data_IF_880481195360
#
_entry.id   IF_880481195360
#
_cell.length_a   1.000
_cell.length_b   1.000
_cell.length_c   1.000
_cell.angle_alpha   90.00
_cell.angle_beta   90.00
_cell.angle_gamma   90.00
#
_symmetry.space_group_name_H-M   'P 1'
#
loop_
_entity.id
_entity.type
_entity.pdbx_description
1 polymer ?
#
# COMPACT_ATOMS: atom_id res chain seq x y z
N UNK A 1 69.24 31.81 -19.12
CA UNK A 1 68.17 31.42 -17.66
C UNK A 1 66.66 31.16 -18.14
N UNK A 2 65.82 30.83 -17.86
CA UNK A 2 64.34 30.66 -18.14
C UNK A 2 64.02 30.82 -16.80
N UNK A 3 63.27 31.64 -16.19
CA UNK A 3 62.29 31.47 -14.86
C UNK A 3 61.03 32.02 -15.61
N UNK A 4 60.60 30.51 -16.15
CA UNK A 4 59.53 30.72 -16.66
C UNK A 4 58.21 29.92 -15.77
N UNK A 5 56.85 30.91 -15.18
CA UNK A 5 55.91 31.03 -15.38
C UNK A 5 55.19 29.63 -14.34
N UNK A 6 55.65 29.49 -12.99
CA UNK A 6 54.92 28.34 -11.97
C UNK A 6 53.84 29.01 -11.67
N UNK A 7 53.54 30.40 -11.69
CA UNK A 7 52.46 31.06 -10.69
C UNK A 7 51.10 30.96 -11.66
N UNK A 8 51.01 30.63 -13.28
CA UNK A 8 49.59 30.58 -13.68
C UNK A 8 49.13 29.60 -14.12
N UNK A 9 49.60 27.83 -14.05
CA UNK A 9 49.49 26.78 -13.99
C UNK A 9 48.58 26.54 -12.80
N UNK A 10 48.80 26.83 -11.57
CA UNK A 10 48.52 26.57 -10.39
C UNK A 10 47.24 27.71 -9.91
N UNK A 11 46.56 28.43 -10.97
CA UNK A 11 45.52 29.64 -10.67
C UNK A 11 44.56 29.10 -11.71
N UNK A 12 44.87 28.25 -12.43
CA UNK A 12 43.66 27.43 -13.43
C UNK A 12 43.69 26.16 -12.71
N UNK A 13 44.53 25.85 -12.39
CA UNK A 13 44.23 24.37 -11.33
C UNK A 13 43.20 24.54 -10.66
N UNK A 14 43.50 25.90 -9.99
CA UNK A 14 42.53 26.31 -8.89
C UNK A 14 41.20 26.24 -9.06
N UNK A 15 40.89 27.43 -10.16
CA UNK A 15 39.57 27.78 -11.04
C UNK A 15 39.37 26.48 -11.30
N UNK A 16 39.81 25.23 -12.09
CA UNK A 16 39.28 24.24 -12.57
C UNK A 16 38.49 23.14 -11.44
N UNK A 17 39.08 23.23 -10.19
CA UNK A 17 39.08 22.79 -9.28
C UNK A 17 37.66 22.91 -8.71
N UNK A 18 37.71 24.28 -8.50
CA UNK A 18 36.29 25.09 -7.81
C UNK A 18 35.46 24.98 -8.73
N UNK A 19 35.01 24.95 -10.03
CA UNK A 19 34.43 24.74 -11.09
C UNK A 19 33.75 23.23 -11.43
N UNK A 20 34.46 22.24 -10.92
CA UNK A 20 34.31 21.02 -10.72
C UNK A 20 33.50 20.55 -9.57
N UNK A 21 33.84 21.55 -8.25
CA UNK A 21 33.26 21.11 -7.20
C UNK A 21 31.68 22.17 -7.09
N UNK A 22 31.65 23.10 -8.20
CA UNK A 22 30.22 23.62 -7.77
C UNK A 22 29.50 23.03 -8.62
N UNK A 23 29.49 22.11 -10.07
CA UNK A 23 28.61 21.13 -10.70
C UNK A 23 27.95 20.42 -9.46
N UNK A 24 28.37 19.86 -8.22
CA UNK A 24 28.50 18.67 -7.14
C UNK A 24 26.91 18.88 -7.11
N UNK A 25 26.43 20.20 -6.62
CA UNK A 25 25.18 20.57 -5.78
C UNK A 25 23.95 20.71 -6.84
N UNK A 26 22.99 19.57 -7.70
CA UNK A 26 21.79 19.39 -7.77
C UNK A 26 21.08 18.42 -8.66
N UNK A 27 21.48 17.63 -7.42
CA UNK A 27 20.24 16.51 -7.39
C UNK A 27 19.30 16.61 -6.93
N UNK A 28 19.06 17.79 -6.56
CA UNK A 28 17.46 17.96 -6.11
C UNK A 28 16.68 16.57 -6.51
N UNK A 29 16.35 15.17 -5.66
CA UNK A 29 15.37 14.24 -5.76
C UNK A 29 14.60 15.22 -5.19
N UNK A 30 13.42 15.36 -5.82
CA UNK A 30 12.08 15.18 -5.50
C UNK A 30 11.61 13.89 -5.36
N UNK A 31 11.91 13.43 -4.79
CA UNK A 31 11.15 11.76 -4.39
C UNK A 31 9.69 12.40 -4.40
N UNK A 32 8.80 11.99 -5.13
CA UNK A 32 7.29 12.33 -4.99
C UNK A 32 7.03 11.86 -3.79
N UNK A 33 6.65 13.00 -2.69
CA UNK A 33 5.88 12.42 -1.62
C UNK A 33 4.77 11.95 -1.80
N UNK A 34 4.71 10.80 -2.01
CA UNK A 34 3.27 9.94 -1.53
C UNK A 34 2.08 11.06 -0.98
N UNK A 35 1.04 11.61 -1.13
CA UNK A 35 0.12 11.78 -0.48
C UNK A 35 0.29 11.56 0.94
N UNK A 36 0.74 12.53 2.19
CA UNK A 36 0.01 11.73 3.36
C UNK A 36 -0.75 10.89 3.54
N UNK A 37 -1.05 9.79 3.89
CA UNK A 37 -2.66 8.95 3.98
C UNK A 37 -2.87 10.53 4.91
N UNK A 38 -4.56 10.93 5.00
CA UNK A 38 -4.93 11.73 5.46
C UNK A 38 -6.57 11.39 6.24
N UNK A 39 -6.37 10.83 7.18
CA UNK A 39 -8.08 10.46 7.87
C UNK A 39 -8.99 11.42 8.45
N UNK A 40 -10.13 11.73 7.91
CA UNK A 40 -11.03 12.58 8.12
C UNK A 40 -12.27 11.97 9.05
N UNK A 41 -12.56 12.23 10.08
CA UNK A 41 -13.78 11.82 10.86
C UNK A 41 -14.66 12.57 11.32
N UNK A 42 -15.87 12.92 11.11
CA UNK A 42 -17.34 13.82 10.72
C UNK A 42 -18.04 13.24 12.04
N UNK A 43 -17.90 12.36 12.15
CA UNK A 43 -19.06 11.67 13.24
C UNK A 43 -18.61 10.23 14.06
N UNK A 44 -18.31 10.08 15.31
CA UNK A 44 -18.15 9.09 16.15
C UNK A 44 -18.90 8.19 16.85
N UNK A 45 -18.85 7.03 17.14
CA UNK A 45 -20.43 5.84 17.72
C UNK A 45 -19.25 5.37 18.63
N UNK A 46 -19.26 5.68 20.15
CA UNK A 46 -18.86 4.95 21.15
C UNK A 46 -19.30 3.55 21.53
N UNK A 47 -18.33 2.46 21.01
CA UNK A 47 -19.00 1.67 21.29
C UNK A 47 -19.57 0.71 22.34
N UNK A 48 -20.66 0.61 22.62
CA UNK A 48 -21.19 -0.32 23.47
C UNK A 48 -21.20 -1.57 23.83
N UNK A 49 -22.04 -2.18 25.01
CA UNK A 49 -22.45 -3.53 25.06
C UNK A 49 -23.04 -4.61 23.75
N UNK A 50 -22.43 -5.69 23.40
CA UNK A 50 -23.13 -6.08 21.91
C UNK A 50 -22.92 -5.52 20.81
N UNK A 51 -21.74 -4.45 20.57
CA UNK A 51 -21.46 -3.82 19.04
C UNK A 51 -20.28 -5.03 18.62
N UNK A 52 -20.01 -5.36 17.63
CA UNK A 52 -19.74 -5.87 16.65
C UNK A 52 -19.23 -5.14 15.10
N UNK A 53 -18.08 -5.37 14.08
CA UNK A 53 -17.56 -5.09 13.39
C UNK A 53 -18.86 -4.65 12.41
N UNK A 54 -20.04 -5.88 12.63
CA UNK A 54 -20.85 -6.22 11.60
C UNK A 54 -22.37 -5.40 11.82
N UNK A 55 -22.44 -5.23 13.44
CA UNK A 55 -23.95 -4.81 13.60
C UNK A 55 -23.48 -3.21 14.19
N UNK A 56 -22.27 -2.20 14.30
CA UNK A 56 -22.67 -0.99 14.22
C UNK A 56 -22.36 -0.71 13.33
N UNK A 57 -21.69 -0.79 12.08
CA UNK A 57 -21.60 -0.28 9.98
C UNK A 57 -23.32 -0.32 10.05
N UNK A 58 -23.71 -1.81 9.66
CA UNK A 58 -25.27 -2.09 9.78
C UNK A 58 -26.28 -1.05 10.42
N UNK A 59 -25.91 -0.35 11.72
CA UNK A 59 -27.34 0.39 12.37
C UNK A 59 -26.88 1.78 11.65
N UNK A 60 -25.58 2.02 11.10
CA UNK A 60 -25.63 3.69 11.10
C UNK A 60 -25.63 3.76 9.28
N UNK A 61 -25.88 2.56 8.51
CA UNK A 61 -26.42 2.32 6.85
C UNK A 61 -25.19 2.69 6.33
N UNK A 62 -23.85 2.34 6.94
CA UNK A 62 -22.68 2.05 6.48
C UNK A 62 -22.35 0.88 6.20
N UNK A 63 -21.24 0.64 4.77
CA UNK A 63 -21.05 -0.71 4.33
C UNK A 63 -19.90 -0.99 5.08
N UNK A 64 -19.44 -2.38 5.27
CA UNK A 64 -18.39 -2.77 6.46
C UNK A 64 -16.86 -2.50 5.61
N UNK A 65 -16.81 -2.44 4.66
CA UNK A 65 -15.02 -2.08 3.89
C UNK A 65 -15.45 -0.51 4.54
N UNK A 66 -16.47 0.42 3.72
CA UNK A 66 -16.31 1.94 4.14
C UNK A 66 -15.74 2.04 5.57
N UNK A 67 -16.45 1.48 6.43
CA UNK A 67 -16.17 1.36 7.66
C UNK A 67 -14.83 0.91 8.19
N UNK A 68 -14.24 -0.12 7.52
CA UNK A 68 -12.87 -0.44 7.84
C UNK A 68 -11.99 0.83 7.15
N UNK A 69 -11.99 1.21 6.35
CA UNK A 69 -11.61 2.09 5.34
C UNK A 69 -11.20 3.41 6.32
N UNK A 70 -12.41 3.80 6.90
CA UNK A 70 -12.60 4.79 8.05
C UNK A 70 -11.40 4.61 9.19
N UNK A 71 -11.36 3.44 9.68
CA UNK A 71 -10.73 2.59 11.43
C UNK A 71 -9.68 1.56 10.66
N UNK A 72 -8.64 2.34 10.37
CA UNK A 72 -7.66 1.17 9.60
C UNK A 72 -6.87 0.43 10.51
N UNK A 73 -6.71 1.07 11.93
CA UNK A 73 -6.09 -0.16 13.11
C UNK A 73 -7.36 -0.45 13.29
N UNK A 74 -8.16 -0.84 13.16
CA UNK A 74 -9.26 -1.61 13.56
C UNK A 74 -8.94 -2.75 14.19
N UNK A 75 -9.40 -3.69 15.38
CA UNK A 75 -9.21 -5.33 15.47
C UNK A 75 -10.63 -5.31 15.98
N UNK A 76 -11.27 -6.33 15.52
CA UNK A 76 -13.23 -6.84 14.87
C UNK A 76 -13.57 -7.74 16.16
N UNK A 77 -11.79 -8.67 16.61
CA UNK A 77 -11.99 -9.92 17.49
C UNK A 77 -11.76 -8.91 18.69
N UNK A 78 -11.48 -7.59 19.09
CA UNK A 78 -11.44 -7.05 20.11
C UNK A 78 -11.81 -5.16 20.28
N UNK A 79 -12.54 -5.25 20.05
CA UNK A 79 -13.65 -3.99 20.82
C UNK A 79 -14.08 -4.40 21.63
N UNK A 80 -13.75 -2.65 22.47
CA UNK A 80 -14.25 -2.90 23.63
C UNK A 80 -15.27 -1.49 24.07
N UNK A 81 -15.93 -1.78 25.00
CA UNK A 81 -16.59 -0.62 25.80
C UNK A 81 -16.32 0.57 25.64
N UNK A 82 -16.59 1.77 24.82
CA UNK A 82 -16.34 2.70 24.87
C UNK A 82 -15.37 3.34 24.34
N UNK A 83 -14.67 2.04 23.52
CA UNK A 83 -13.90 2.59 21.93
C UNK A 83 -14.21 3.32 20.67
N UNK A 84 -13.78 4.45 20.70
CA UNK A 84 -14.10 5.26 19.51
C UNK A 84 -13.94 4.94 18.53
N UNK A 85 -14.85 4.85 17.84
CA UNK A 85 -15.22 4.37 15.99
C UNK A 85 -16.15 5.52 15.41
N UNK A 86 -14.77 5.46 14.02
CA UNK A 86 -15.40 6.24 13.08
C UNK A 86 -16.60 5.87 12.11
N UNK A 87 -18.00 6.20 12.61
CA UNK A 87 -19.07 5.63 11.26
C UNK A 87 -19.54 6.41 9.60
N UNK A 88 -18.61 8.04 10.35
CA UNK A 88 -18.50 8.83 8.70
C UNK A 88 -17.05 9.75 8.71
N UNK A 89 -17.09 9.81 7.69
CA UNK A 89 -15.24 10.38 7.27
C UNK A 89 -14.92 9.74 5.87
N UNK A 90 -13.78 10.34 6.00
CA UNK A 90 -13.02 10.30 4.27
C UNK A 90 -11.75 9.53 4.78
N UNK A 91 -11.08 8.77 4.12
CA UNK A 91 -9.76 8.84 4.23
C UNK A 91 -8.85 8.54 2.66
N UNK A 92 -8.47 9.63 2.67
CA UNK A 92 -7.49 10.08 1.17
C UNK A 92 -5.97 9.62 1.66
N UNK A 93 -5.73 8.14 1.25
CA UNK A 93 -4.82 7.32 1.81
C UNK A 93 -4.78 6.48 0.17
N UNK A 94 -3.43 6.25 -0.34
CA UNK A 94 -3.37 5.62 -1.62
C UNK A 94 -2.66 4.23 -0.63
N UNK A 95 -3.29 3.27 -0.68
CA UNK A 95 -2.85 2.62 -0.56
C UNK A 95 -1.71 1.61 -1.53
N UNK A 96 -0.51 2.32 -1.86
CA UNK A 96 0.40 1.83 -2.79
C UNK A 96 1.37 0.62 -2.43
N UNK A 97 0.70 -0.63 -3.60
CA UNK A 97 1.24 -1.98 -3.71
C UNK A 97 3.11 -1.88 -3.84
N UNK A 98 3.58 -2.58 -3.38
CA UNK A 98 5.09 -1.97 -3.81
C UNK A 98 5.25 -3.08 -4.91
N UNK A 99 5.51 -1.91 -6.10
CA UNK A 99 6.01 -2.74 -7.13
C UNK A 99 7.11 -3.54 -7.42
N UNK A 100 6.82 -5.40 -8.10
CA UNK A 100 8.64 -6.15 -8.22
C UNK A 100 7.80 -7.04 -9.00
N UNK A 101 8.45 -7.00 -10.25
CA UNK A 101 8.86 -7.51 -11.32
C UNK A 101 9.01 -9.61 -10.29
N UNK A 102 8.79 -10.40 -10.93
CA UNK A 102 8.47 -11.07 -12.40
C UNK A 102 7.87 -12.16 -12.46
N UNK A 103 6.56 -12.36 -12.96
CA UNK A 103 5.90 -13.49 -13.74
C UNK A 103 4.30 -12.65 -13.66
N UNK A 104 4.23 -12.19 -15.05
CA UNK A 104 3.07 -11.48 -15.40
C UNK A 104 2.12 -12.66 -15.65
N UNK A 105 0.66 -12.64 -14.55
CA UNK A 105 -0.44 -13.46 -14.87
C UNK A 105 -1.02 -12.54 -16.33
N UNK A 106 -1.22 -13.09 -17.31
CA UNK A 106 -1.20 -12.47 -18.80
C UNK A 106 -2.78 -11.93 -19.02
N UNK A 107 -3.89 -12.48 -18.12
CA UNK A 107 -4.95 -12.36 -18.09
C UNK A 107 -5.43 -12.85 -16.65
N UNK A 108 -6.24 -12.39 -16.03
CA UNK A 108 -7.21 -13.37 -15.41
C UNK A 108 -8.45 -13.44 -15.75
N UNK A 109 -8.90 -14.68 -15.48
CA UNK A 109 -9.61 -15.04 -16.55
C UNK A 109 -11.42 -15.70 -15.89
N UNK A 110 -11.15 -15.46 -14.45
CA UNK A 110 -11.57 -15.26 -13.32
C UNK A 110 -11.57 -14.66 -11.70
N UNK A 111 -11.95 -13.71 -11.77
CA UNK A 111 -12.43 -12.45 -10.69
C UNK A 111 -12.96 -12.98 -9.13
N UNK A 112 -12.24 -13.30 -7.65
CA UNK A 112 -12.82 -13.44 -6.49
C UNK A 112 -12.99 -11.95 -6.10
N UNK A 113 -14.55 -11.43 -5.53
CA UNK A 113 -13.68 -10.69 -4.14
C UNK A 113 -13.63 -11.01 -2.85
N UNK A 114 -12.05 -11.26 -1.83
CA UNK A 114 -12.55 -11.62 -0.65
C UNK A 114 -13.56 -11.31 -0.06
N UNK A 115 -14.64 -12.25 1.02
CA UNK A 115 -15.56 -12.10 1.89
C UNK A 115 -14.88 -12.23 2.91
N UNK A 116 -16.17 -11.86 3.75
CA UNK A 116 -15.97 -11.51 5.53
C UNK A 116 -16.27 -13.79 5.44
N UNK A 117 -14.85 -13.99 6.75
CA UNK A 117 -14.68 -15.56 7.44
C UNK A 117 -14.28 -16.02 6.38
N UNK A 118 -13.27 -15.22 4.59
CA UNK A 118 -12.66 -16.11 4.17
C UNK A 118 -11.40 -16.50 5.05
N UNK A 119 -10.72 -17.56 4.53
CA UNK A 119 -9.05 -17.68 4.18
C UNK A 119 -8.78 -17.99 3.24
N UNK A 120 -7.16 -17.64 2.18
CA UNK A 120 -6.80 -18.64 1.31
C UNK A 120 -7.29 -19.53 1.02
N UNK A 121 -6.64 -20.79 2.47
CA UNK A 121 -7.25 -21.87 2.02
C UNK A 121 -8.57 -22.45 2.11
N UNK A 122 -9.52 -21.67 2.58
CA UNK A 122 -10.67 -22.13 2.23
C UNK A 122 -11.40 -21.52 0.88
N UNK A 123 -10.35 -20.79 0.55
CA UNK A 123 -11.00 -20.17 -1.18
C UNK A 123 -10.48 -21.41 -1.58
N UNK A 124 -8.96 -21.99 -1.60
CA UNK A 124 -8.13 -22.71 -2.36
C UNK A 124 -8.71 -23.98 -2.09
N UNK A 125 -9.63 -24.21 -1.11
CA UNK A 125 -9.95 -26.10 -1.10
C UNK A 125 -11.49 -25.83 -1.72
N UNK A 126 -12.46 -24.70 -1.65
CA UNK A 126 -13.92 -24.61 -1.84
C UNK A 126 -13.64 -24.56 -3.42
N UNK A 127 -12.79 -23.79 -4.41
CA UNK A 127 -12.82 -23.84 -5.67
C UNK A 127 -11.74 -24.68 -6.43
N UNK A 128 -11.29 -25.60 -5.91
CA UNK A 128 -10.52 -27.13 -6.08
C UNK A 128 -9.42 -26.32 -6.75
N UNK A 129 -8.27 -25.26 -6.25
CA UNK A 129 -7.39 -24.66 -6.71
C UNK A 129 -6.14 -25.52 -5.98
N UNK A 130 -4.97 -25.39 -7.19
CA UNK A 130 -4.13 -26.02 -6.66
C UNK A 130 -3.07 -24.64 -5.84
N UNK A 131 -2.55 -24.62 -5.00
CA UNK A 131 -2.03 -23.42 -3.72
C UNK A 131 -0.67 -23.24 -4.88
N UNK A 132 0.08 -23.70 -5.11
CA UNK A 132 0.62 -23.16 -6.04
C UNK A 132 0.80 -22.29 -6.81
N UNK A 133 -0.55 -22.61 -8.57
CA UNK A 133 -0.92 -22.18 -8.94
C UNK A 133 -2.48 -20.59 -8.50
N UNK A 134 -2.64 -20.39 -6.96
CA UNK A 134 -2.79 -20.10 -6.72
C UNK A 134 -1.90 -18.48 -6.42
N UNK A 135 -0.88 -19.13 -5.74
CA UNK A 135 0.55 -18.21 -5.27
C UNK A 135 0.47 -17.64 -6.58
N UNK A 136 0.89 -18.02 -7.94
CA UNK A 136 1.42 -17.38 -9.35
C UNK A 136 0.83 -17.04 -10.10
N UNK A 137 -0.74 -16.54 -9.77
CA UNK A 137 -1.95 -16.18 -9.86
C UNK A 137 -2.09 -14.65 -9.15
N UNK A 138 -1.51 -14.74 -8.01
CA UNK A 138 -1.49 -14.00 -6.83
C UNK A 138 -0.27 -13.60 -6.18
N UNK A 139 0.93 -13.02 -6.90
CA UNK A 139 2.14 -12.93 -6.41
C UNK A 139 2.72 -11.80 -5.48
N UNK A 140 1.41 -10.89 -5.47
CA UNK A 140 2.02 -10.29 -4.07
C UNK A 140 0.89 -10.16 -3.10
N UNK A 141 -0.03 -10.89 -2.86
CA UNK A 141 -0.76 -12.05 -2.00
C UNK A 141 -0.37 -11.82 -0.74
N UNK A 142 -0.77 -11.53 0.40
CA UNK A 142 -0.53 -11.81 1.78
C UNK A 142 -1.55 -12.10 2.49
N UNK A 143 -1.82 -13.35 2.42
CA UNK A 143 -2.67 -14.23 3.12
C UNK A 143 -3.14 -13.83 4.48
N UNK A 144 -2.20 -13.48 5.03
CA UNK A 144 -2.01 -12.84 6.45
C UNK A 144 -2.50 -10.81 6.46
N UNK A 145 -2.60 -10.94 5.60
CA UNK A 145 -3.05 -9.23 5.46
C UNK A 145 -3.99 -9.33 4.20
N UNK A 146 -4.51 -9.75 3.69
CA UNK A 146 -5.73 -9.76 2.91
C UNK A 146 -7.13 -8.69 3.55
N UNK A 147 -7.66 -8.19 2.86
CA UNK A 147 -8.77 -7.17 3.47
C UNK A 147 -9.89 -8.05 2.92
N UNK A 148 -11.46 -7.62 3.12
CA UNK A 148 -12.40 -7.99 3.00
C UNK A 148 -12.94 -6.85 1.26
N UNK A 149 -13.11 -7.33 0.47
CA UNK A 149 -13.16 -6.55 -1.02
C UNK A 149 -11.74 -6.65 -2.11
N UNK A 150 -10.92 -7.19 -1.15
CA UNK A 150 -9.70 -7.15 -2.42
C UNK A 150 -9.82 -8.38 -3.52
N UNK A 151 -9.52 -7.90 -4.54
CA UNK A 151 -9.90 -8.72 -5.57
C UNK A 151 -8.74 -10.03 -5.81
N UNK A 152 -9.33 -11.56 -6.18
CA UNK A 152 -8.08 -12.55 -6.12
C UNK A 152 -8.12 -12.96 -7.37
N UNK A 153 -6.80 -13.58 -7.78
CA UNK A 153 -7.14 -14.00 -9.38
C UNK A 153 -7.50 -15.62 -9.04
N UNK A 154 -8.36 -16.05 -9.61
CA UNK A 154 -8.74 -17.78 -9.09
C UNK A 154 -8.32 -18.50 -10.33
N UNK A 155 -8.05 -18.10 -11.52
CA UNK A 155 -7.92 -18.61 -12.88
C UNK A 155 -8.00 -17.60 -14.26
N UNK A 156 -6.50 -17.94 -14.91
CA UNK A 156 -5.82 -16.82 -15.80
C UNK A 156 -4.78 -17.86 -16.94
N UNK A 157 -4.41 -17.24 -17.74
CA UNK A 157 -3.26 -17.56 -18.72
C UNK A 157 -1.74 -16.65 -18.22
N UNK A 158 -0.78 -17.58 -18.41
CA UNK A 158 0.55 -17.30 -17.80
C UNK A 158 1.19 -16.99 -19.47
N UNK A 159 1.90 -16.02 -19.28
CA UNK A 159 2.67 -15.72 -20.39
C UNK A 159 4.07 -16.48 -19.93
N UNK A 160 4.41 -17.12 -21.73
CA UNK A 160 5.66 -17.57 -21.48
C UNK A 160 7.33 -16.64 -21.66
#
# INVERSE_FOLDING_TARGET
MARTNGMSAISYATLLLAFLLIISNAECRISPTEPAAFLSCTQVHGAEVGDTCTTIPQNFGLGAESFLEINPNMNCDNIFVGQWLCISGEFTGSTSIPTATTNSVSSCSQIYEFQFGDTCSAIINNFALSAEIFSELNPNLNCDKIFVGEYLCLNGEFTS
#
